data_IF_103381185050
#
_entry.id   IF_103381185050
#
_cell.length_a   1.000
_cell.length_b   1.000
_cell.length_c   1.000
_cell.angle_alpha   90.00
_cell.angle_beta   90.00
_cell.angle_gamma   90.00
#
_symmetry.space_group_name_H-M   'P 1'
#
loop_
_entity.id
_entity.type
_entity.pdbx_description
1 polymer ?
#
# COMPACT_ATOMS: atom_id res chain seq x y z
N UNK A 1 -4.10 15.23 -17.25
CA UNK A 1 -4.11 16.01 -16.08
C UNK A 1 -3.06 15.01 -15.20
N UNK A 2 -2.02 15.81 -14.80
CA UNK A 2 -1.24 15.43 -13.85
C UNK A 2 -1.31 15.04 -12.64
N UNK A 3 -1.23 14.37 -11.76
CA UNK A 3 -1.30 13.46 -10.63
C UNK A 3 0.03 13.39 -9.77
N UNK A 4 0.34 14.01 -8.47
CA UNK A 4 1.42 13.81 -7.31
C UNK A 4 0.58 13.48 -6.85
N UNK A 5 1.04 11.98 -6.05
CA UNK A 5 0.36 11.35 -4.91
C UNK A 5 1.52 10.72 -4.41
N UNK A 6 1.25 10.67 -3.03
CA UNK A 6 1.66 9.88 -2.35
C UNK A 6 1.55 10.11 -0.63
N UNK A 7 2.19 8.75 -0.04
CA UNK A 7 1.70 8.97 1.52
C UNK A 7 2.75 8.78 2.55
N UNK A 8 2.81 8.80 3.88
CA UNK A 8 3.32 7.99 4.71
C UNK A 8 2.71 7.71 5.64
N UNK A 9 2.56 6.46 6.39
CA UNK A 9 1.40 6.06 7.46
C UNK A 9 2.06 4.71 7.99
N UNK A 10 2.37 5.51 9.70
CA UNK A 10 2.94 4.43 10.75
C UNK A 10 1.41 3.90 11.17
N UNK A 11 1.67 2.25 11.48
CA UNK A 11 0.96 1.53 12.19
C UNK A 11 1.70 1.07 13.54
N UNK A 12 0.83 0.71 14.61
CA UNK A 12 1.63 -0.25 15.96
C UNK A 12 0.70 -1.49 15.88
N UNK A 13 1.03 -2.47 16.11
CA UNK A 13 0.35 -3.28 16.62
C UNK A 13 0.91 -4.30 17.64
N UNK A 14 0.20 -4.69 18.73
CA UNK A 14 0.96 -5.68 19.67
C UNK A 14 1.26 -7.01 19.41
N UNK A 15 0.50 -7.58 18.46
CA UNK A 15 0.27 -8.95 17.55
C UNK A 15 0.20 -8.82 16.09
N UNK A 16 0.79 -10.06 15.64
CA UNK A 16 0.66 -9.69 13.93
C UNK A 16 -0.83 -9.84 13.05
N UNK A 17 -0.99 -8.23 12.85
CA UNK A 17 -2.23 -8.22 12.44
C UNK A 17 -2.25 -8.24 10.73
N UNK A 18 -3.15 -8.88 10.21
CA UNK A 18 -3.52 -8.74 8.69
C UNK A 18 -4.03 -7.33 8.38
N UNK A 19 -3.70 -7.06 7.43
CA UNK A 19 -3.72 -5.73 6.54
C UNK A 19 -4.30 -6.11 4.98
N UNK A 20 -4.92 -5.38 4.80
CA UNK A 20 -5.49 -4.95 2.93
C UNK A 20 -5.49 -3.84 3.13
N UNK A 21 -4.81 -3.36 2.56
CA UNK A 21 -4.02 -1.85 2.17
C UNK A 21 -4.90 -1.66 0.80
N UNK A 22 -5.81 -0.73 0.92
CA UNK A 22 -6.37 -0.34 -0.92
C UNK A 22 -5.51 1.37 -0.84
N UNK A 23 -4.72 1.45 -0.61
CA UNK A 23 -4.00 2.62 -1.25
C UNK A 23 -3.01 3.13 -2.77
N UNK A 24 -3.30 2.13 -3.30
CA UNK A 24 -3.20 1.56 -4.75
C UNK A 24 -3.82 3.11 -5.71
N UNK A 25 -3.71 3.81 -6.49
CA UNK A 25 -4.52 4.49 -7.71
C UNK A 25 -4.90 3.80 -8.67
N UNK A 26 -6.14 4.02 -8.73
CA UNK A 26 -6.88 2.83 -9.73
C UNK A 26 -6.12 2.81 -11.05
N UNK A 27 -5.91 1.63 -11.97
CA UNK A 27 -5.27 1.41 -12.48
C UNK A 27 -5.61 2.54 -14.11
N UNK A 28 -6.19 2.61 -13.76
CA UNK A 28 -6.80 3.66 -15.05
C UNK A 28 -5.92 5.07 -15.27
N UNK A 29 -5.66 5.35 -13.91
CA UNK A 29 -5.09 6.67 -13.73
C UNK A 29 -3.70 6.16 -13.25
N UNK A 30 -2.95 5.58 -13.69
CA UNK A 30 -1.68 4.97 -13.76
C UNK A 30 -0.86 6.34 -14.57
N UNK A 31 -1.38 5.97 -15.75
CA UNK A 31 -0.50 7.20 -16.52
C UNK A 31 -0.94 8.48 -16.43
N UNK A 32 -1.29 8.98 -15.34
CA UNK A 32 -1.33 10.55 -15.11
C UNK A 32 -0.58 10.64 -13.76
N UNK A 33 -0.10 9.56 -13.38
CA UNK A 33 1.48 9.92 -12.51
C UNK A 33 2.21 10.46 -12.78
N UNK A 34 2.83 11.25 -11.70
CA UNK A 34 4.16 11.93 -11.81
C UNK A 34 5.17 11.07 -11.32
N UNK A 35 4.60 10.13 -10.63
CA UNK A 35 6.27 9.37 -9.74
C UNK A 35 5.59 8.20 -9.81
N UNK A 36 6.52 7.50 -9.92
CA UNK A 36 6.47 5.51 -9.50
C UNK A 36 5.51 5.81 -8.36
N UNK A 37 4.55 4.90 -8.51
CA UNK A 37 3.57 4.15 -7.27
C UNK A 37 4.58 3.07 -7.27
N UNK A 38 4.79 3.29 -5.85
CA UNK A 38 5.15 1.48 -5.05
C UNK A 38 5.22 2.11 -3.72
N UNK A 39 4.29 0.81 -3.35
CA UNK A 39 4.19 0.58 -1.75
C UNK A 39 5.56 -0.23 -1.27
N UNK A 40 6.36 0.64 -0.23
CA UNK A 40 7.27 0.64 0.60
C UNK A 40 6.78 0.44 2.18
N UNK A 41 7.24 -0.42 2.82
CA UNK A 41 7.32 -1.40 3.71
C UNK A 41 8.39 -1.10 4.87
N UNK A 42 8.48 -0.77 5.78
CA UNK A 42 9.92 -0.95 6.83
C UNK A 42 9.02 -1.10 8.29
N UNK A 43 9.65 -2.31 8.60
CA UNK A 43 10.62 -3.07 8.56
C UNK A 43 10.06 -4.06 7.01
N UNK A 44 10.78 -4.64 6.38
CA UNK A 44 10.61 -5.61 4.95
C UNK A 44 9.52 -6.18 5.64
N UNK A 45 8.28 -6.73 5.05
CA UNK A 45 8.14 -7.95 5.19
C UNK A 45 6.67 -8.47 3.91
N UNK A 46 6.65 -9.59 3.81
CA UNK A 46 6.27 -10.31 2.42
C UNK A 46 4.92 -9.16 1.88
N UNK A 47 4.71 -8.87 0.95
CA UNK A 47 3.42 -7.93 0.55
C UNK A 47 3.15 -8.55 -0.76
N UNK A 48 1.58 -8.66 -1.20
CA UNK A 48 1.17 -9.11 -2.24
C UNK A 48 0.51 -8.31 -2.64
N UNK A 49 -0.12 -8.00 -4.38
CA UNK A 49 -1.18 -7.07 -4.18
C UNK A 49 -2.19 -8.21 -5.17
N UNK A 50 -3.53 -7.95 -5.15
CA UNK A 50 -4.28 -8.60 -6.22
C UNK A 50 -5.42 -7.44 -6.32
N UNK A 51 -6.18 -8.27 -7.33
CA UNK A 51 -7.90 -7.15 -8.08
C UNK A 51 -8.57 -7.75 -7.43
N UNK A 52 -9.22 -7.20 -6.76
CA UNK A 52 -10.79 -7.00 -5.94
C UNK A 52 -11.69 -6.81 -7.54
N UNK A 53 -13.10 -7.47 -6.62
CA UNK A 53 -14.17 -7.46 -7.53
C UNK A 53 -14.69 -6.03 -8.52
N UNK A 54 -13.98 -5.19 -7.46
CA UNK A 54 -14.67 -3.55 -8.48
C UNK A 54 -12.99 -2.82 -8.98
N UNK A 55 -11.96 -3.96 -9.09
CA UNK A 55 -11.32 -3.45 -9.92
C UNK A 55 -9.84 -3.12 -9.18
N UNK A 56 -10.09 -2.51 -7.92
CA UNK A 56 -9.29 -2.16 -7.19
C UNK A 56 -7.72 -2.77 -6.89
N UNK A 57 -6.46 -2.60 -7.11
CA UNK A 57 -5.31 -3.01 -6.28
C UNK A 57 -5.18 -3.11 -4.89
N UNK A 58 -5.60 -4.17 -4.34
CA UNK A 58 -5.38 -4.25 -3.29
C UNK A 58 -4.02 -4.94 -2.47
N UNK A 59 -3.31 -4.02 -1.65
CA UNK A 59 -2.03 -4.97 -1.15
C UNK A 59 -1.97 -5.70 0.18
N UNK A 60 -1.77 -7.01 0.22
CA UNK A 60 -2.18 -7.47 1.70
C UNK A 60 -0.69 -7.74 2.32
N UNK A 61 -0.66 -7.47 3.69
CA UNK A 61 0.61 -7.84 4.40
C UNK A 61 0.02 -8.31 5.85
N UNK A 62 1.34 -8.90 6.31
CA UNK A 62 0.87 -8.48 8.26
C UNK A 62 1.93 -7.60 8.96
N UNK A 63 1.06 -6.81 9.52
CA UNK A 63 2.36 -6.09 10.51
C UNK A 63 2.71 -6.51 11.48
N UNK A 64 4.04 -6.98 11.88
CA UNK A 64 4.33 -7.79 13.19
C UNK A 64 4.28 -6.63 14.51
N UNK A 65 4.37 -7.44 15.43
CA UNK A 65 4.57 -6.99 16.55
C UNK A 65 5.87 -5.75 16.82
N UNK A 66 5.37 -4.51 17.11
CA UNK A 66 5.96 -3.51 17.15
C UNK A 66 5.78 -2.31 15.67
N UNK A 67 4.78 -2.87 15.08
CA UNK A 67 4.32 -1.94 13.78
C UNK A 67 5.21 -2.24 12.85
N UNK A 68 4.70 -1.12 12.06
CA UNK A 68 5.65 -0.67 10.48
C UNK A 68 5.25 0.69 10.01
N UNK A 69 5.94 1.10 8.89
CA UNK A 69 6.07 2.33 8.50
C UNK A 69 5.67 2.28 6.73
N UNK A 70 3.77 2.59 6.01
CA UNK A 70 4.08 2.71 4.82
C UNK A 70 4.27 3.85 3.79
N UNK A 71 5.42 4.04 3.28
CA UNK A 71 5.05 4.68 2.05
C UNK A 71 5.00 4.42 0.41
N UNK A 72 4.51 5.70 0.05
CA UNK A 72 4.54 5.80 -1.55
C UNK A 72 5.08 7.14 -2.22
#
# INVERSE_FOLDING_TARGET
MLIRAGYDIAFTAEIPTAVVAQLSIRPERARDLVTPHRIEVTPDVPIYDYLDMFGNTCTRFTIPPGGLQLSC
#
